data_IF_030185360362
#
_entry.id   IF_030185360362
#
_cell.length_a   1.000
_cell.length_b   1.000
_cell.length_c   1.000
_cell.angle_alpha   90.00
_cell.angle_beta   90.00
_cell.angle_gamma   90.00
#
_symmetry.space_group_name_H-M   'P 1'
#
loop_
_entity.id
_entity.type
_entity.pdbx_description
1 polymer ?
#
# COMPACT_ATOMS: atom_id res chain seq x y z
N UNK A 1 -7.02 44.74 -55.72
CA UNK A 1 -8.47 43.48 -54.96
C UNK A 1 -7.77 42.72 -54.03
N UNK A 2 -8.21 43.46 -52.84
CA UNK A 2 -7.49 42.95 -51.24
C UNK A 2 -7.64 41.12 -51.11
N UNK A 3 -6.92 40.98 -50.66
CA UNK A 3 -6.21 39.62 -50.17
C UNK A 3 -7.60 39.16 -49.29
N UNK A 4 -8.57 38.64 -48.94
CA UNK A 4 -8.99 38.10 -47.48
C UNK A 4 -9.18 36.91 -47.71
N UNK A 5 -7.88 36.72 -46.94
CA UNK A 5 -8.15 34.93 -46.40
C UNK A 5 -6.51 34.53 -46.02
N UNK A 6 -6.43 34.98 -44.60
CA UNK A 6 -5.43 34.15 -43.21
C UNK A 6 -5.82 34.75 -41.88
N UNK A 7 -6.70 34.24 -41.64
CA UNK A 7 -7.53 34.50 -39.81
C UNK A 7 -7.95 33.02 -39.18
N UNK A 8 -8.29 32.66 -40.15
CA UNK A 8 -9.31 31.06 -39.48
C UNK A 8 -8.50 29.86 -39.17
N UNK A 9 -6.80 29.37 -39.57
CA UNK A 9 -6.47 28.70 -39.22
C UNK A 9 -5.95 28.92 -37.97
N UNK A 10 -5.34 30.09 -37.52
CA UNK A 10 -4.54 30.40 -36.31
C UNK A 10 -5.07 30.33 -34.81
N UNK A 11 -6.40 30.46 -35.20
CA UNK A 11 -7.59 30.47 -33.53
C UNK A 11 -7.90 29.04 -33.51
N UNK A 12 -7.79 28.20 -33.82
CA UNK A 12 -8.35 26.61 -33.36
C UNK A 12 -6.89 25.96 -33.06
N UNK A 13 -5.76 25.89 -33.53
CA UNK A 13 -4.28 25.46 -32.81
C UNK A 13 -4.34 25.85 -31.60
N UNK A 14 -4.50 26.99 -31.48
CA UNK A 14 -4.18 28.25 -30.25
C UNK A 14 -4.97 27.15 -29.15
N UNK A 15 -6.80 27.24 -29.38
CA UNK A 15 -7.53 27.11 -28.60
C UNK A 15 -7.30 25.42 -28.12
N UNK A 16 -7.04 24.96 -29.41
CA UNK A 16 -6.80 23.32 -28.84
C UNK A 16 -5.01 22.80 -28.21
N UNK A 17 -4.30 23.77 -28.44
CA UNK A 17 -3.24 23.65 -27.72
C UNK A 17 -3.29 23.91 -26.11
N UNK A 18 -4.04 25.21 -25.69
CA UNK A 18 -4.54 25.71 -24.77
C UNK A 18 -5.62 24.64 -23.63
N UNK A 19 -6.41 23.87 -24.83
CA UNK A 19 -6.77 22.87 -24.09
C UNK A 19 -6.43 21.64 -23.75
N UNK A 20 -5.80 21.16 -24.56
CA UNK A 20 -4.58 20.33 -24.29
C UNK A 20 -3.48 20.48 -22.77
N UNK A 21 -2.70 21.71 -22.45
CA UNK A 21 -2.46 22.23 -21.42
C UNK A 21 -2.87 22.73 -20.50
N UNK A 22 -4.22 22.80 -20.19
CA UNK A 22 -5.66 22.86 -18.93
C UNK A 22 -5.80 21.38 -19.04
N UNK A 23 -5.95 20.15 -19.86
CA UNK A 23 -5.58 18.83 -19.44
C UNK A 23 -4.83 17.95 -18.93
N UNK A 24 -3.79 18.42 -19.22
CA UNK A 24 -2.67 18.13 -18.75
C UNK A 24 -2.33 18.78 -17.29
N UNK A 25 -2.75 19.68 -17.13
CA UNK A 25 -3.47 20.28 -15.32
C UNK A 25 -4.44 19.63 -14.72
N UNK A 26 -5.36 19.40 -15.51
CA UNK A 26 -6.26 18.51 -14.86
C UNK A 26 -6.23 17.50 -14.33
N UNK A 27 -5.62 16.64 -15.29
CA UNK A 27 -5.23 15.19 -15.39
C UNK A 27 -4.02 15.07 -14.28
N UNK A 28 -2.69 15.73 -13.99
CA UNK A 28 -1.89 16.21 -12.70
C UNK A 28 -2.44 15.82 -11.55
N UNK A 29 -3.40 16.23 -11.02
CA UNK A 29 -3.89 16.18 -9.47
C UNK A 29 -4.70 15.03 -8.99
N UNK A 30 -4.55 13.70 -9.91
CA UNK A 30 -5.76 13.08 -9.58
C UNK A 30 -4.55 12.14 -8.63
N UNK A 31 -3.24 12.19 -8.68
CA UNK A 31 -2.16 11.31 -7.50
C UNK A 31 -2.21 11.86 -6.47
N UNK A 32 -2.82 11.54 -5.31
CA UNK A 32 -2.85 12.49 -4.43
C UNK A 32 -1.14 11.66 -3.65
N UNK A 33 -1.05 12.77 -3.04
CA UNK A 33 0.38 12.83 -2.47
C UNK A 33 0.40 11.69 -1.35
N UNK A 34 1.66 10.83 -1.61
CA UNK A 34 1.63 9.68 -0.35
C UNK A 34 2.80 10.13 0.95
N UNK A 35 2.31 10.06 2.06
CA UNK A 35 2.85 10.22 3.26
C UNK A 35 4.25 9.64 3.48
N UNK A 36 4.96 8.77 2.64
CA UNK A 36 5.80 7.97 2.59
C UNK A 36 6.98 8.79 1.30
N UNK A 37 6.38 9.67 0.31
CA UNK A 37 6.99 10.22 -0.27
C UNK A 37 7.68 11.86 0.46
N UNK A 38 9.00 11.68 1.14
CA UNK A 38 9.47 12.79 1.87
C UNK A 38 9.39 13.69 0.92
N UNK A 39 9.69 14.39 -0.41
CA UNK A 39 10.35 15.36 -1.35
C UNK A 39 8.74 15.97 -1.65
N UNK A 40 7.75 14.99 -1.40
CA UNK A 40 6.18 15.62 -1.98
C UNK A 40 5.16 16.31 -0.65
N UNK A 41 5.52 15.00 0.51
CA UNK A 41 4.85 15.18 1.37
C UNK A 41 5.43 16.12 2.20
N UNK A 42 6.37 16.73 2.24
CA UNK A 42 6.78 18.17 2.79
C UNK A 42 6.56 19.04 2.11
N UNK A 43 6.49 18.81 0.57
CA UNK A 43 6.08 19.66 -0.22
C UNK A 43 4.78 20.45 -0.25
N UNK A 44 4.05 19.65 0.18
CA UNK A 44 2.65 19.25 0.25
C UNK A 44 2.05 19.92 1.36
N UNK A 45 2.61 19.57 2.61
CA UNK A 45 2.50 20.53 4.12
C UNK A 45 2.89 21.98 3.68
N UNK A 46 3.92 22.63 3.18
CA UNK A 46 4.89 23.91 3.37
C UNK A 46 5.35 23.74 4.81
N UNK A 47 5.87 22.34 5.07
CA UNK A 47 6.26 22.23 6.44
C UNK A 47 8.12 23.63 6.59
N UNK A 48 7.78 24.41 7.60
CA UNK A 48 9.08 24.63 8.25
C UNK A 48 10.15 24.25 8.49
N UNK A 49 11.64 24.51 8.68
CA UNK A 49 12.65 24.21 8.95
C UNK A 49 12.26 23.10 9.94
N UNK A 50 11.74 23.65 10.98
CA UNK A 50 11.75 23.10 12.24
C UNK A 50 10.73 21.75 12.72
N UNK A 51 10.14 21.98 11.41
CA UNK A 51 8.76 21.14 11.38
C UNK A 51 9.22 19.77 10.79
N UNK A 52 10.41 19.52 9.61
CA UNK A 52 11.25 18.95 8.50
C UNK A 52 12.13 18.08 9.57
N UNK A 53 12.75 18.85 10.81
CA UNK A 53 13.76 18.37 11.58
C UNK A 53 12.80 17.26 12.67
N UNK A 54 11.40 17.62 12.70
CA UNK A 54 10.88 16.62 13.99
C UNK A 54 10.03 15.78 12.84
N UNK A 55 9.60 15.97 11.66
CA UNK A 55 8.68 15.30 10.82
C UNK A 55 9.19 13.96 9.88
N UNK A 56 10.14 14.35 9.53
CA UNK A 56 11.23 14.11 8.35
C UNK A 56 11.73 12.62 8.79
N UNK A 57 11.77 12.35 10.06
CA UNK A 57 12.44 11.04 10.94
C UNK A 57 11.41 10.15 10.89
N UNK A 58 9.93 10.96 11.82
CA UNK A 58 8.73 9.58 11.38
C UNK A 58 8.52 9.37 10.25
N UNK A 59 8.28 10.14 9.07
CA UNK A 59 8.10 9.90 8.05
C UNK A 59 8.76 8.32 7.73
N UNK A 60 10.14 8.75 7.90
CA UNK A 60 11.12 7.49 7.15
C UNK A 60 10.99 6.27 8.30
N UNK A 61 10.53 6.39 9.61
CA UNK A 61 10.55 5.87 9.90
C UNK A 61 9.19 4.97 9.34
N UNK A 62 7.72 5.28 9.35
CA UNK A 62 6.52 4.65 8.66
C UNK A 62 6.94 3.97 7.61
N UNK A 63 8.00 4.39 6.57
CA UNK A 63 8.34 4.04 5.00
C UNK A 63 8.80 2.54 5.90
N UNK A 64 9.99 2.90 6.70
CA UNK A 64 10.73 1.51 6.48
C UNK A 64 9.71 0.74 7.60
N UNK A 65 9.17 0.59 8.22
CA UNK A 65 7.80 0.06 8.83
C UNK A 65 6.89 -0.32 7.43
N UNK A 66 7.01 0.11 6.61
CA UNK A 66 5.96 -0.40 5.14
C UNK A 66 6.42 -1.12 4.37
N UNK A 67 7.61 -0.64 4.12
CA UNK A 67 9.14 -2.02 3.91
C UNK A 67 9.18 -3.33 4.20
N UNK A 68 9.16 -2.96 5.55
CA UNK A 68 9.67 -4.08 6.08
C UNK A 68 8.09 -5.34 6.43
N UNK A 69 7.09 -4.84 6.19
CA UNK A 69 5.70 -5.54 6.34
C UNK A 69 5.72 -5.70 4.98
N UNK A 70 5.97 -5.28 3.70
CA UNK A 70 5.52 -5.38 2.38
C UNK A 70 6.77 -6.58 2.29
N UNK A 71 7.75 -6.81 2.46
CA UNK A 71 9.06 -8.11 2.42
C UNK A 71 8.37 -9.20 3.33
N UNK A 72 7.93 -8.91 4.70
CA UNK A 72 7.31 -10.17 5.08
C UNK A 72 5.96 -10.62 4.57
N UNK A 73 5.42 -9.70 3.74
CA UNK A 73 3.99 -10.33 3.15
C UNK A 73 4.24 -10.81 1.70
N UNK A 74 4.91 -10.62 0.80
CA UNK A 74 5.66 -11.26 -0.07
C UNK A 74 6.51 -12.47 0.29
N UNK A 75 7.39 -12.95 1.47
CA UNK A 75 7.46 -13.54 2.04
C UNK A 75 6.14 -15.46 2.41
N UNK A 76 5.25 -14.48 3.19
CA UNK A 76 4.42 -15.47 3.30
C UNK A 76 3.54 -15.89 2.26
N UNK A 77 3.20 -15.18 1.18
CA UNK A 77 2.68 -15.12 0.42
C UNK A 77 3.62 -16.43 -1.06
N UNK A 78 4.87 -16.73 -0.66
CA UNK A 78 5.68 -17.38 -1.40
C UNK A 78 5.99 -18.56 -0.92
N UNK A 79 5.65 -18.65 0.90
CA UNK A 79 5.39 -19.99 1.48
C UNK A 79 4.10 -20.88 1.55
N UNK A 80 3.21 -19.71 1.52
CA UNK A 80 1.79 -20.50 0.65
C UNK A 80 1.60 -20.91 -0.62
N UNK A 81 2.30 -20.48 -1.59
CA UNK A 81 2.32 -21.14 -3.13
C UNK A 81 3.10 -22.19 -3.45
N UNK A 82 4.38 -22.02 -2.12
CA UNK A 82 5.27 -23.35 -2.29
C UNK A 82 4.23 -24.38 -1.51
N UNK A 83 3.37 -24.40 -0.45
CA UNK A 83 2.67 -24.94 0.67
C UNK A 83 1.63 -26.02 -0.61
N UNK A 84 1.31 -24.94 -1.45
CA UNK A 84 -0.42 -25.62 -2.06
C UNK A 84 0.17 -26.36 -3.52
N UNK A 85 1.59 -26.14 -3.88
CA UNK A 85 1.87 -26.13 -5.41
C UNK A 85 2.60 -27.63 -4.96
N UNK A 86 3.07 -28.44 -3.98
CA UNK A 86 2.73 -29.37 -3.28
C UNK A 86 1.98 -30.17 -2.78
N UNK A 87 1.06 -29.53 -2.19
CA UNK A 87 0.08 -30.50 -1.91
C UNK A 87 -1.16 -30.53 -3.03
N UNK A 88 -1.06 -29.94 -3.89
CA UNK A 88 -1.71 -30.28 -5.33
C UNK A 88 -1.25 -31.33 -6.18
N UNK A 89 0.14 -31.57 -5.84
CA UNK A 89 0.65 -32.73 -6.70
C UNK A 89 -0.24 -33.89 -6.20
N UNK A 90 -0.56 -34.62 -7.62
CA UNK A 90 -1.29 -36.08 -7.61
C UNK A 90 -0.63 -37.31 -6.41
N UNK A 91 -1.23 -37.57 -5.85
CA UNK A 91 -0.12 -38.78 -4.56
C UNK A 91 -0.29 -39.97 -5.54
N UNK A 92 1.20 -40.42 -5.54
CA UNK A 92 1.68 -41.40 -6.23
C UNK A 92 1.45 -42.40 -5.60
N UNK A 93 0.11 -43.05 -5.02
CA UNK A 93 -0.55 -43.80 -4.06
C UNK A 93 -0.21 -45.27 -4.19
N UNK A 94 1.18 -45.34 -5.37
CA UNK A 94 1.83 -47.08 -5.41
C UNK A 94 3.25 -47.20 -4.66
N UNK A 95 3.83 -46.33 -3.95
CA UNK A 95 4.90 -46.33 -3.24
C UNK A 95 5.15 -45.70 -2.08
N UNK A 96 4.54 -45.28 -1.83
CA UNK A 96 4.21 -44.20 -1.01
C UNK A 96 3.49 -44.70 0.38
N UNK A 97 3.82 -45.22 1.17
CA UNK A 97 3.14 -45.59 2.53
C UNK A 97 3.21 -44.73 3.42
N UNK A 98 2.24 -43.86 3.95
CA UNK A 98 2.06 -43.33 4.71
C UNK A 98 2.58 -41.92 5.15
N UNK A 99 3.88 -42.01 4.98
CA UNK A 99 4.92 -40.78 5.17
C UNK A 99 4.72 -39.29 4.64
N UNK A 100 3.81 -39.50 3.21
CA UNK A 100 3.58 -37.81 2.83
C UNK A 100 2.54 -36.99 3.42
N UNK A 101 1.91 -38.06 4.09
CA UNK A 101 0.35 -36.94 4.65
C UNK A 101 1.33 -36.60 6.08
N UNK A 102 2.08 -37.34 6.39
CA UNK A 102 2.65 -36.32 7.67
C UNK A 102 3.52 -35.20 7.72
N UNK A 103 3.98 -35.12 6.46
CA UNK A 103 5.24 -34.02 6.22
C UNK A 103 4.56 -32.80 5.60
N UNK A 104 3.31 -32.93 4.91
CA UNK A 104 2.53 -32.12 4.45
C UNK A 104 1.59 -31.30 5.45
N UNK A 105 1.05 -32.34 6.68
CA UNK A 105 0.61 -31.97 7.72
C UNK A 105 1.49 -30.82 8.54
N UNK A 106 2.58 -31.09 8.73
CA UNK A 106 3.74 -30.49 9.35
C UNK A 106 3.74 -29.05 8.30
N UNK A 107 3.90 -29.28 7.69
CA UNK A 107 3.77 -27.62 6.59
C UNK A 107 3.30 -26.99 7.04
N UNK A 108 1.85 -27.30 6.73
CA UNK A 108 0.88 -26.71 7.06
C UNK A 108 0.51 -26.16 8.64
N UNK A 109 0.72 -26.86 9.38
CA UNK A 109 0.67 -26.15 10.94
C UNK A 109 2.15 -25.22 10.74
N UNK A 110 3.25 -25.32 10.30
CA UNK A 110 4.34 -23.94 10.30
C UNK A 110 3.74 -23.11 9.35
N UNK A 111 2.90 -23.33 8.54
CA UNK A 111 2.18 -21.97 7.62
C UNK A 111 1.30 -21.76 8.36
N UNK A 112 0.55 -22.20 9.37
CA UNK A 112 -0.22 -21.90 9.78
C UNK A 112 0.36 -20.88 10.92
N UNK A 113 1.27 -21.09 11.59
CA UNK A 113 2.05 -20.15 12.72
C UNK A 113 2.38 -18.88 11.90
N UNK A 114 3.26 -18.82 11.02
CA UNK A 114 3.67 -17.86 9.96
C UNK A 114 2.62 -17.40 10.30
N UNK A 115 1.44 -17.45 9.18
CA UNK A 115 -0.07 -16.40 9.13
C UNK A 115 -0.27 -15.70 10.87
N UNK A 116 -0.42 -16.63 11.26
CA UNK A 116 -1.13 -15.99 12.59
C UNK A 116 0.30 -15.61 13.19
N UNK A 117 1.33 -15.25 13.06
CA UNK A 117 2.72 -14.21 13.27
C UNK A 117 1.91 -13.02 12.47
N UNK A 118 2.07 -12.96 11.01
CA UNK A 118 2.07 -11.98 10.45
C UNK A 118 0.57 -10.85 10.32
N UNK A 119 -0.08 -12.03 10.89
CA UNK A 119 -1.55 -11.40 11.03
C UNK A 119 -1.16 -10.31 12.63
N UNK A 120 -0.63 -10.76 13.37
CA UNK A 120 -0.24 -10.06 14.92
C UNK A 120 0.70 -8.79 14.82
N UNK A 121 1.52 -9.37 14.41
CA UNK A 121 2.62 -7.83 13.63
C UNK A 121 2.34 -7.18 12.70
N UNK A 122 1.15 -7.83 11.46
CA UNK A 122 0.19 -6.09 10.67
C UNK A 122 -0.38 -5.39 11.91
N UNK A 123 -0.99 -5.70 13.23
CA UNK A 123 -1.64 -5.12 14.13
C UNK A 123 -0.74 -4.31 14.71
N UNK A 124 0.15 -4.69 15.20
CA UNK A 124 1.25 -4.30 15.93
C UNK A 124 2.03 -2.89 15.42
N UNK A 125 2.30 -2.80 13.73
CA UNK A 125 3.15 -1.63 13.07
C UNK A 125 1.35 -1.19 12.62
N UNK A 126 0.39 -1.36 12.50
CA UNK A 126 -0.74 -0.66 12.60
C UNK A 126 -0.59 0.32 13.65
N UNK A 127 -0.61 -0.65 14.50
CA UNK A 127 -0.86 0.77 15.99
C UNK A 127 0.42 1.50 15.68
N UNK A 128 1.72 1.12 15.14
CA UNK A 128 3.04 2.17 15.48
C UNK A 128 2.61 3.43 14.38
N UNK A 129 2.45 3.11 13.44
CA UNK A 129 2.49 3.66 12.05
C UNK A 129 1.03 4.64 12.76
N UNK A 130 -0.06 4.43 13.17
CA UNK A 130 -0.92 4.89 13.94
C UNK A 130 -0.23 6.01 14.94
N UNK A 131 0.36 5.80 15.46
CA UNK A 131 1.08 7.06 17.03
C UNK A 131 2.02 7.93 16.16
N UNK A 132 2.84 7.53 15.14
CA UNK A 132 3.98 8.41 14.32
C UNK A 132 2.72 9.47 13.62
N UNK A 133 1.44 8.90 13.32
CA UNK A 133 0.64 10.05 12.57
C UNK A 133 0.39 10.86 13.23
N UNK A 134 -0.29 10.42 14.35
CA UNK A 134 -1.08 11.47 15.19
C UNK A 134 -0.03 12.46 16.05
N UNK A 135 1.61 12.02 16.09
CA UNK A 135 2.49 12.53 16.21
C UNK A 135 2.85 13.86 15.32
N UNK A 136 2.81 13.23 14.12
CA UNK A 136 3.46 14.59 13.65
C UNK A 136 1.59 15.07 13.25
N UNK A 137 1.19 14.84 13.31
CA UNK A 137 -0.61 16.04 13.27
C UNK A 137 -0.44 16.61 14.04
N UNK A 138 0.07 16.67 15.45
CA UNK A 138 0.39 17.31 16.69
C UNK A 138 1.10 18.32 16.50
N UNK A 139 2.52 18.17 15.24
CA UNK A 139 3.80 19.01 15.06
C UNK A 139 2.96 19.81 13.92
N UNK A 140 1.91 20.01 13.22
CA UNK A 140 1.37 20.89 12.32
C UNK A 140 -0.05 21.67 13.01
N UNK A 141 0.27 22.67 11.85
CA UNK A 141 -0.37 23.84 12.67
C UNK A 141 -2.24 23.82 11.89
N UNK A 142 -3.29 24.38 12.33
CA UNK A 142 -4.50 23.76 12.10
C UNK A 142 -4.37 24.02 10.18
N UNK A 143 -4.00 24.47 9.26
CA UNK A 143 -4.17 24.99 8.13
C UNK A 143 -3.12 23.62 7.33
N UNK A 144 -1.88 23.23 7.98
CA UNK A 144 -1.62 22.22 7.63
C UNK A 144 -2.23 20.89 7.88
N UNK A 145 -2.23 20.27 8.89
CA UNK A 145 -3.35 19.06 9.10
C UNK A 145 -5.04 19.12 8.15
N UNK A 146 -5.33 20.53 7.60
CA UNK A 146 -6.56 20.30 6.61
C UNK A 146 -6.01 19.95 5.45
N UNK A 147 -5.05 19.85 4.64
CA UNK A 147 -3.90 19.52 3.49
C UNK A 147 -3.45 18.15 4.16
N UNK A 148 -3.10 17.78 5.16
CA UNK A 148 -2.58 16.58 5.25
C UNK A 148 -4.14 15.38 5.27
N UNK A 149 -5.48 15.94 5.30
CA UNK A 149 -6.56 15.10 5.02
C UNK A 149 -6.44 14.49 3.29
N UNK A 150 -6.01 15.32 2.87
CA UNK A 150 -5.42 15.01 1.43
C UNK A 150 -4.84 13.91 1.37
N UNK A 151 -3.41 13.80 2.01
CA UNK A 151 -2.61 13.29 2.06
C UNK A 151 -2.96 11.23 2.36
N UNK A 152 -2.61 10.81 1.02
CA UNK A 152 -3.12 9.25 0.80
C UNK A 152 -2.07 8.51 2.18
N UNK A 153 -2.50 7.94 3.27
CA UNK A 153 -1.82 7.45 4.24
C UNK A 153 -1.65 5.29 3.60
N UNK A 154 -0.42 5.23 4.04
CA UNK A 154 -0.04 3.93 3.77
C UNK A 154 -0.87 2.96 4.15
N UNK A 155 -1.10 2.16 3.26
CA UNK A 155 -1.96 0.53 3.57
C UNK A 155 -1.69 -0.73 3.71
N UNK A 156 -1.39 -1.12 4.94
CA UNK A 156 -0.74 -2.41 5.20
C UNK A 156 -1.79 -3.58 4.67
N UNK A 157 -1.32 -4.28 3.45
CA UNK A 157 -2.13 -4.71 3.19
C UNK A 157 -2.31 -6.67 3.25
N UNK A 158 -3.26 -7.27 3.44
CA UNK A 158 -3.57 -8.51 3.94
C UNK A 158 -2.87 -8.98 2.71
N UNK A 159 -2.02 -10.25 2.88
CA UNK A 159 -1.66 -11.09 1.31
C UNK A 159 -2.94 -11.82 1.25
N UNK A 160 -2.94 -12.27 -0.07
CA UNK A 160 -4.03 -12.53 -0.77
C UNK A 160 -4.87 -14.05 0.00
N UNK A 161 -3.95 -14.62 0.23
CA UNK A 161 -4.14 -16.10 0.96
C UNK A 161 -4.95 -15.93 2.03
N UNK A 162 -5.00 -14.72 2.80
CA UNK A 162 -5.99 -14.27 3.21
C UNK A 162 -7.01 -13.22 3.45
N UNK A 163 -7.58 -12.88 1.83
CA UNK A 163 -8.30 -12.19 1.56
C UNK A 163 -9.50 -12.81 1.38
N UNK A 164 -10.77 -12.70 1.89
CA UNK A 164 -11.83 -13.49 1.75
C UNK A 164 -12.01 -14.71 0.80
N UNK A 165 -11.43 -15.45 -0.21
CA UNK A 165 -12.01 -16.35 -0.60
C UNK A 165 -11.32 -18.15 0.00
N UNK A 166 -10.32 -17.72 0.56
CA UNK A 166 -9.61 -18.93 1.37
C UNK A 166 -10.04 -18.83 2.74
N UNK A 167 -10.83 -17.50 3.75
CA UNK A 167 -10.89 -17.21 5.06
C UNK A 167 -11.85 -18.12 5.30
N UNK A 168 -12.73 -18.78 4.55
CA UNK A 168 -13.53 -19.91 5.43
C UNK A 168 -13.11 -21.01 5.98
N UNK A 169 -11.91 -21.25 5.18
CA UNK A 169 -11.02 -22.46 5.70
C UNK A 169 -9.97 -22.26 7.23
N UNK A 170 -9.77 -21.09 6.89
CA UNK A 170 -9.19 -20.26 8.37
C UNK A 170 -10.16 -19.80 9.75
N UNK A 171 -11.75 -19.71 9.59
CA UNK A 171 -12.64 -19.43 10.57
C UNK A 171 -13.00 -20.39 11.39
N UNK A 172 -11.43 -19.61 12.41
CA UNK A 172 -11.80 -19.68 13.67
C UNK A 172 -11.15 -18.63 14.58
N UNK A 173 -11.02 -17.30 14.75
CA UNK A 173 -10.98 -16.54 15.31
C UNK A 173 -10.62 -15.54 14.60
N UNK A 174 -9.98 -15.27 13.54
CA UNK A 174 -9.47 -13.48 13.13
C UNK A 174 -10.88 -12.47 12.77
N UNK A 175 -11.03 -11.71 13.06
CA UNK A 175 -11.76 -10.63 12.91
C UNK A 175 -11.01 -9.98 12.13
N UNK A 176 -11.20 -9.89 10.94
CA UNK A 176 -10.30 -8.95 10.03
C UNK A 176 -11.28 -7.29 10.09
N UNK A 177 -10.47 -6.46 10.96
CA UNK A 177 -10.76 -5.07 11.07
C UNK A 177 -9.80 -4.77 9.89
N UNK A 178 -10.45 -3.63 8.74
CA UNK A 178 -10.60 -2.57 8.37
C UNK A 178 -9.18 -1.98 9.09
N UNK A 179 -8.08 -1.77 9.13
CA UNK A 179 -7.49 -0.29 9.36
C UNK A 179 -7.65 0.84 8.39
N UNK A 180 -8.28 1.32 8.23
CA UNK A 180 -8.24 2.56 8.04
C UNK A 180 -7.79 3.52 8.38
N UNK A 181 -6.67 4.36 8.07
CA UNK A 181 -6.03 5.49 8.81
C UNK A 181 -6.79 6.57 8.75
#
# INVERSE_FOLDING_TARGET
MIFTFHASRFTHHVSRVALFILSLLVLGCGGGVKLINLPDSSNALNLSKEQREGIEPKIVHIRDIVEDYEFERDEVEAAYRSYYARASLPRMSRYEGGRVDRGVRLEWHELRIKLRRFAAQRRQYAKEISGLIREIQADLTPDQRVAFKDIKLPELRLPEVLRRRHYDEFRMGFGGIPYRF
#
